data_IF_039205226072
#
_entry.id   IF_039205226072
#
_cell.length_a   1.000
_cell.length_b   1.000
_cell.length_c   1.000
_cell.angle_alpha   90.00
_cell.angle_beta   90.00
_cell.angle_gamma   90.00
#
_symmetry.space_group_name_H-M   'P 1'
#
loop_
_entity.id
_entity.type
_entity.pdbx_description
1 polymer ?
#
# COMPACT_ATOMS: atom_id res chain seq x y z
N UNK A 1 22.87 -13.44 -0.96
CA UNK A 1 21.49 -12.54 -1.66
C UNK A 1 21.81 -11.35 -0.49
N UNK A 2 22.16 -9.95 -1.18
CA UNK A 2 22.58 -8.77 -0.42
C UNK A 2 21.85 -7.45 -1.36
N UNK A 3 20.94 -7.97 -1.98
CA UNK A 3 20.09 -6.60 -2.73
C UNK A 3 19.03 -7.03 -1.94
N UNK A 4 18.25 -5.52 -1.56
CA UNK A 4 16.75 -5.67 -1.53
C UNK A 4 16.27 -6.05 -2.22
N UNK A 5 16.44 -6.10 -3.69
CA UNK A 5 15.24 -6.98 -4.80
C UNK A 5 15.99 -7.78 -5.49
N UNK A 6 16.00 -9.07 -5.58
CA UNK A 6 17.13 -9.89 -6.65
C UNK A 6 15.45 -10.24 -7.85
N UNK A 7 16.80 -10.42 -9.18
CA UNK A 7 15.99 -10.70 -10.80
C UNK A 7 16.53 -11.28 -11.37
N UNK A 8 16.40 -12.65 -11.30
CA UNK A 8 16.78 -13.78 -12.13
C UNK A 8 16.78 -13.39 -13.29
N UNK A 9 17.63 -13.79 -14.55
CA UNK A 9 17.54 -13.75 -15.81
C UNK A 9 17.43 -15.03 -16.62
N UNK A 10 16.31 -15.74 -17.05
CA UNK A 10 16.64 -17.17 -17.52
C UNK A 10 17.09 -17.30 -18.56
N UNK A 11 18.52 -17.99 -18.37
CA UNK A 11 19.54 -18.51 -19.35
C UNK A 11 19.55 -20.07 -19.44
N UNK A 12 19.65 -20.26 -20.45
CA UNK A 12 19.93 -21.75 -21.22
C UNK A 12 21.34 -22.45 -20.16
N UNK A 13 21.49 -21.70 -19.70
CA UNK A 13 22.78 -22.08 -19.04
C UNK A 13 23.01 -22.96 -17.77
N UNK A 14 22.36 -21.95 -16.84
CA UNK A 14 21.88 -22.08 -15.24
C UNK A 14 20.80 -21.34 -14.79
N UNK A 15 20.18 -21.74 -14.08
CA UNK A 15 18.41 -21.52 -13.37
C UNK A 15 19.18 -21.31 -11.76
N UNK A 16 20.22 -21.30 -11.29
CA UNK A 16 20.79 -21.18 -9.95
C UNK A 16 20.23 -19.99 -9.54
N UNK A 17 20.67 -18.88 -10.05
CA UNK A 17 20.65 -17.66 -10.51
C UNK A 17 19.27 -17.32 -10.45
N UNK A 18 18.38 -17.92 -10.86
CA UNK A 18 16.68 -17.66 -11.15
C UNK A 18 16.23 -18.40 -9.53
N UNK A 19 16.51 -19.46 -9.25
CA UNK A 19 15.79 -19.99 -8.50
C UNK A 19 16.24 -19.09 -6.74
N UNK A 20 17.62 -18.37 -6.79
CA UNK A 20 17.84 -17.63 -5.60
C UNK A 20 17.48 -16.21 -6.10
N UNK A 21 16.33 -15.93 -7.00
CA UNK A 21 15.98 -14.32 -6.93
C UNK A 21 14.28 -14.37 -6.68
N UNK A 22 14.08 -12.94 -6.43
CA UNK A 22 12.33 -12.58 -5.80
C UNK A 22 11.99 -12.99 -7.43
N UNK A 23 12.24 -12.46 -8.15
CA UNK A 23 11.58 -12.43 -9.39
C UNK A 23 12.25 -13.57 -10.81
N UNK A 24 11.82 -13.64 -11.60
CA UNK A 24 12.28 -14.76 -12.47
C UNK A 24 11.88 -13.70 -13.64
N UNK A 25 12.84 -13.57 -14.94
CA UNK A 25 12.27 -12.78 -15.97
C UNK A 25 13.02 -13.57 -17.33
N UNK A 26 12.64 -13.39 -18.43
CA UNK A 26 13.56 -14.02 -19.66
C UNK A 26 14.17 -13.75 -19.87
N UNK A 27 14.21 -12.19 -20.44
CA UNK A 27 15.29 -11.38 -21.20
C UNK A 27 15.09 -9.88 -20.46
N UNK A 28 15.97 -9.36 -19.84
CA UNK A 28 16.51 -7.85 -19.59
C UNK A 28 15.43 -7.05 -20.56
N UNK A 29 14.78 -7.07 -21.40
CA UNK A 29 13.51 -6.02 -21.80
C UNK A 29 12.54 -6.18 -20.82
N UNK A 30 12.14 -7.16 -20.45
CA UNK A 30 11.10 -6.97 -19.39
C UNK A 30 11.47 -6.28 -18.38
N UNK A 31 12.13 -6.01 -17.89
CA UNK A 31 13.08 -5.27 -16.53
C UNK A 31 12.30 -3.97 -16.37
N UNK A 32 12.23 -3.20 -18.04
CA UNK A 32 11.68 -1.95 -17.81
C UNK A 32 10.49 -2.31 -17.87
N UNK A 33 9.30 -2.85 -17.57
CA UNK A 33 8.29 -3.18 -17.77
C UNK A 33 7.56 -3.52 -16.36
N UNK A 34 8.30 -4.83 -15.89
CA UNK A 34 8.48 -4.83 -14.13
C UNK A 34 8.54 -3.66 -13.23
N UNK A 35 9.50 -2.73 -13.58
CA UNK A 35 9.99 -1.48 -12.55
C UNK A 35 8.94 -0.56 -13.20
N UNK A 36 9.01 -0.20 -14.17
CA UNK A 36 7.73 1.12 -14.41
C UNK A 36 6.44 1.11 -14.58
N UNK A 37 5.58 -0.17 -14.76
CA UNK A 37 4.55 -0.49 -14.21
C UNK A 37 3.98 -0.98 -13.25
N UNK A 38 4.74 -2.15 -12.75
CA UNK A 38 4.03 -3.22 -11.83
C UNK A 38 5.08 -2.45 -10.75
N UNK A 39 6.20 -2.15 -10.29
CA UNK A 39 7.00 -1.69 -9.50
C UNK A 39 6.28 -0.25 -9.30
N UNK A 40 5.90 0.25 -9.88
CA UNK A 40 5.29 1.80 -9.57
C UNK A 40 3.85 1.82 -9.24
N UNK A 41 2.92 0.68 -9.66
CA UNK A 41 1.59 1.05 -9.92
C UNK A 41 1.62 0.23 -8.00
N UNK A 42 2.36 -1.18 -7.83
CA UNK A 42 2.41 -1.29 -6.63
C UNK A 42 2.89 -0.49 -5.36
N UNK A 43 3.92 0.35 -5.45
CA UNK A 43 4.30 1.30 -4.78
C UNK A 43 3.45 2.25 -3.96
N UNK A 44 2.50 2.87 -5.10
CA UNK A 44 1.34 3.24 -5.09
C UNK A 44 0.39 2.85 -4.49
N UNK A 45 -0.43 1.74 -5.07
CA UNK A 45 -1.37 0.69 -3.99
C UNK A 45 -1.35 0.89 -2.79
N UNK A 46 -0.02 0.53 -2.32
CA UNK A 46 0.22 -0.28 -1.07
C UNK A 46 0.36 1.02 -0.48
N UNK A 47 0.98 2.38 -0.59
CA UNK A 47 1.34 3.80 -0.23
C UNK A 47 -0.11 4.02 0.65
N UNK A 48 -1.30 3.58 -0.41
CA UNK A 48 -2.77 4.01 -0.56
C UNK A 48 -3.12 3.37 0.69
N UNK A 49 -3.43 1.98 0.48
CA UNK A 49 -3.86 0.64 1.66
C UNK A 49 -3.19 1.02 2.95
N UNK A 50 -1.92 1.40 3.10
CA UNK A 50 -1.38 1.88 4.43
C UNK A 50 -2.20 2.79 4.77
N UNK A 51 -1.91 4.21 4.17
CA UNK A 51 -2.52 5.24 4.82
C UNK A 51 -3.99 5.11 5.15
N UNK A 52 -4.81 4.61 4.40
CA UNK A 52 -6.83 4.28 4.34
C UNK A 52 -6.56 3.60 5.71
N UNK A 53 -5.58 2.55 6.27
CA UNK A 53 -5.61 1.52 6.91
C UNK A 53 -5.31 2.44 8.50
N UNK A 54 -4.84 3.02 8.71
CA UNK A 54 -4.33 3.63 9.63
C UNK A 54 -5.61 5.17 9.65
N UNK A 55 -5.77 5.58 8.69
CA UNK A 55 -6.98 6.47 9.08
C UNK A 55 -8.36 5.80 9.26
N UNK A 56 -8.74 5.04 8.97
CA UNK A 56 -10.26 4.18 9.00
C UNK A 56 -10.39 3.56 10.80
N UNK A 57 -9.06 3.26 11.02
CA UNK A 57 -9.02 2.87 12.73
C UNK A 57 -8.38 4.26 13.00
N UNK A 58 -7.66 5.47 13.24
CA UNK A 58 -8.13 6.80 13.71
C UNK A 58 -9.60 7.31 13.97
N UNK A 59 -9.90 7.15 12.92
CA UNK A 59 -11.32 7.55 13.11
C UNK A 59 -12.39 6.50 13.98
N UNK A 60 -12.29 5.36 13.95
CA UNK A 60 -12.82 4.94 15.07
C UNK A 60 -12.45 4.98 16.61
N UNK A 61 -11.00 5.67 16.79
CA UNK A 61 -10.72 5.63 17.92
C UNK A 61 -11.35 7.12 18.50
N UNK A 62 -11.21 8.34 17.77
CA UNK A 62 -11.24 9.44 17.93
C UNK A 62 -12.90 9.49 18.28
N UNK A 63 -13.62 8.89 17.53
CA UNK A 63 -15.32 8.77 18.28
C UNK A 63 -15.59 8.32 18.96
N UNK A 64 -14.79 7.27 19.67
CA UNK A 64 -15.10 6.12 20.86
C UNK A 64 -14.30 7.54 21.81
N UNK A 65 -13.11 7.81 21.72
CA UNK A 65 -12.29 9.11 22.85
C UNK A 65 -13.61 10.37 23.18
N UNK A 66 -13.89 10.33 22.47
CA UNK A 66 -14.98 12.12 22.46
C UNK A 66 -15.81 11.81 22.70
N UNK A 67 -16.59 10.31 22.72
CA UNK A 67 -18.10 9.67 23.03
C UNK A 67 -17.41 9.43 24.73
N UNK A 68 -16.46 9.06 25.16
CA UNK A 68 -15.65 8.50 26.28
C UNK A 68 -15.93 10.24 27.45
N UNK A 69 -15.32 11.21 26.83
CA UNK A 69 -16.14 12.52 27.64
C UNK A 69 -17.15 13.02 27.53
N UNK A 70 -17.98 12.60 26.83
CA UNK A 70 -19.43 12.79 26.77
C UNK A 70 -20.35 11.95 27.96
N UNK A 71 -19.91 10.50 28.38
CA UNK A 71 -20.77 9.72 29.37
C UNK A 71 -19.41 9.80 30.28
N UNK A 72 -19.17 10.87 31.09
CA UNK A 72 -18.31 10.68 31.86
C UNK A 72 -17.25 9.97 32.33
N UNK A 73 -16.16 9.37 31.33
CA UNK A 73 -15.24 8.54 31.38
C UNK A 73 -15.49 6.93 32.02
N UNK A 74 -17.44 6.90 32.07
CA UNK A 74 -17.43 5.30 32.14
C UNK A 74 -17.18 4.04 31.37
N UNK A 75 -16.64 4.39 30.28
CA UNK A 75 -15.85 3.25 30.27
C UNK A 75 -16.59 2.42 28.55
N UNK A 76 -18.02 3.28 28.71
CA UNK A 76 -18.88 2.24 27.71
C UNK A 76 -18.45 2.52 26.80
N UNK A 77 -18.77 1.96 26.03
CA UNK A 77 -18.22 1.99 23.95
C UNK A 77 -19.44 2.28 23.56
N UNK A 78 -19.56 3.22 22.70
CA UNK A 78 -20.97 3.57 21.48
C UNK A 78 -21.12 2.33 20.53
N UNK A 79 -20.16 1.71 20.43
CA UNK A 79 -20.93 0.45 19.46
C UNK A 79 -20.76 -0.56 20.09
N UNK A 80 -21.50 -1.60 19.52
CA UNK A 80 -21.92 -3.17 19.50
C UNK A 80 -20.66 -3.49 19.67
N UNK A 81 -20.42 -4.91 20.48
CA UNK A 81 -19.13 -5.86 20.34
C UNK A 81 -19.05 -6.13 19.31
N UNK A 82 -19.89 -6.55 18.50
CA UNK A 82 -19.83 -6.92 17.14
C UNK A 82 -19.13 -6.40 16.11
N UNK A 83 -19.88 -5.37 15.56
CA UNK A 83 -19.39 -3.86 15.25
C UNK A 83 -17.68 -3.71 15.42
N UNK A 84 -17.92 -3.33 16.46
CA UNK A 84 -16.38 -3.30 17.17
C UNK A 84 -15.15 -4.48 16.57
N UNK A 85 -15.91 -5.61 17.11
CA UNK A 85 -14.85 -6.71 16.44
C UNK A 85 -14.81 -6.89 15.05
N UNK A 86 -16.22 -6.81 14.61
CA UNK A 86 -16.05 -6.16 12.79
C UNK A 86 -15.45 -5.66 12.02
N UNK A 87 -14.99 -4.52 12.78
CA UNK A 87 -14.47 -2.74 11.71
C UNK A 87 -13.60 -3.63 10.64
N UNK A 88 -13.14 -4.04 11.43
CA UNK A 88 -11.66 -4.55 10.58
C UNK A 88 -12.25 -5.18 9.18
N UNK A 89 -12.96 -6.66 9.68
CA UNK A 89 -13.51 -7.03 8.06
C UNK A 89 -14.42 -6.40 7.12
N UNK A 90 -15.14 -5.86 8.04
CA UNK A 90 -16.21 -4.62 7.35
C UNK A 90 -15.74 -3.42 6.53
N UNK A 91 -14.65 -2.99 6.93
CA UNK A 91 -13.97 -2.22 5.90
C UNK A 91 -12.46 -2.75 5.16
N UNK A 92 -12.70 -4.02 5.14
CA UNK A 92 -11.00 -4.47 4.13
C UNK A 92 -11.66 -4.22 3.01
N UNK A 93 -12.83 -5.04 2.52
CA UNK A 93 -13.02 -5.20 1.09
C UNK A 93 -12.98 -3.56 0.86
N UNK A 94 -13.10 -2.48 1.06
CA UNK A 94 -12.69 -1.34 0.25
C UNK A 94 -11.50 -0.99 0.16
N UNK A 95 -10.85 -1.36 0.71
CA UNK A 95 -8.99 -1.35 1.34
C UNK A 95 -8.40 -2.51 0.33
N UNK A 96 -9.26 -3.51 -0.30
CA UNK A 96 -8.24 -4.48 -0.47
C UNK A 96 -8.57 -4.38 -2.38
N UNK A 97 -9.84 -3.88 -2.52
CA UNK A 97 -9.86 -2.92 -3.58
C UNK A 97 -9.03 -1.96 -4.25
N UNK A 98 -9.01 -0.89 -3.33
CA UNK A 98 -7.54 0.14 -3.52
C UNK A 98 -6.32 -0.79 -3.80
N UNK A 99 -6.59 -1.71 -2.74
CA UNK A 99 -4.97 -2.25 -3.29
C UNK A 99 -4.49 -3.07 -4.24
N UNK A 100 -5.77 -3.49 -5.04
CA UNK A 100 -5.50 -4.45 -6.28
C UNK A 100 -5.84 -3.55 -7.49
N UNK A 101 -7.04 -2.97 -7.62
CA UNK A 101 -7.56 -2.31 -8.70
C UNK A 101 -6.86 -0.97 -9.02
N UNK A 102 -6.82 -0.41 -8.14
CA UNK A 102 -6.37 1.42 -8.46
C UNK A 102 -5.35 1.52 -9.35
N UNK A 103 -5.62 2.27 -10.35
CA UNK A 103 -5.00 2.50 -11.29
C UNK A 103 -4.97 4.25 -11.49
N UNK A 104 -3.49 4.97 -11.24
CA UNK A 104 -3.50 6.30 -11.62
C UNK A 104 -3.31 6.65 -12.34
N UNK A 105 -2.42 5.89 -13.28
CA UNK A 105 -1.95 5.90 -15.50
C UNK A 105 -2.29 4.52 -15.69
N UNK A 106 -2.85 4.90 -17.07
CA UNK A 106 -2.15 3.26 -17.65
C UNK A 106 -1.03 2.85 -17.73
N UNK A 107 -0.91 1.45 -18.55
CA UNK A 107 0.55 0.94 -18.68
C UNK A 107 1.57 1.46 -19.64
N UNK A 108 0.74 1.59 -21.05
CA UNK A 108 1.40 2.73 -21.42
C UNK A 108 1.78 4.09 -21.55
N UNK A 109 0.93 4.35 -20.23
CA UNK A 109 1.43 5.69 -20.05
C UNK A 109 2.87 5.82 -19.50
N UNK A 110 2.55 4.82 -18.38
CA UNK A 110 3.86 4.36 -17.13
C UNK A 110 5.32 3.70 -18.41
N UNK A 111 4.96 3.30 -19.07
CA UNK A 111 6.21 2.98 -20.45
C UNK A 111 6.40 4.39 -21.28
N UNK A 112 5.31 4.93 -21.71
CA UNK A 112 5.81 6.54 -22.20
C UNK A 112 6.43 7.12 -21.73
N UNK A 113 5.75 7.69 -20.21
CA UNK A 113 6.33 8.42 -19.23
C UNK A 113 7.59 8.12 -18.15
N UNK A 114 8.56 7.88 -18.43
CA UNK A 114 9.09 7.05 -17.00
C UNK A 114 9.79 7.47 -15.95
N UNK A 115 9.72 9.09 -16.21
CA UNK A 115 9.36 10.20 -14.91
C UNK A 115 8.79 9.86 -13.90
N UNK A 116 7.50 9.26 -14.03
CA UNK A 116 6.43 8.86 -13.39
C UNK A 116 7.53 8.33 -12.35
N UNK A 117 8.05 7.42 -12.76
CA UNK A 117 8.65 6.32 -11.34
C UNK A 117 8.97 6.67 -10.30
N UNK A 118 9.87 8.67 -10.59
CA UNK A 118 10.93 9.44 -9.86
C UNK A 118 9.84 9.45 -8.65
N UNK A 119 8.77 8.98 -8.55
CA UNK A 119 7.67 9.75 -7.00
C UNK A 119 7.95 8.69 -6.56
N UNK A 120 7.84 7.47 -6.53
CA UNK A 120 8.61 6.30 -5.57
C UNK A 120 10.01 5.95 -5.12
N UNK A 121 10.93 6.55 -5.88
CA UNK A 121 12.04 6.62 -5.72
C UNK A 121 12.13 7.47 -4.45
N UNK A 122 11.50 9.33 -4.36
CA UNK A 122 11.64 9.71 -3.89
C UNK A 122 10.73 9.71 -2.37
N UNK A 123 10.39 8.50 -2.62
CA UNK A 123 8.74 8.43 -1.41
C UNK A 123 7.67 9.55 -0.88
N UNK A 124 7.63 9.97 -2.34
CA UNK A 124 6.58 11.36 -2.21
C UNK A 124 5.08 10.55 -1.67
N UNK A 125 4.65 9.20 -1.83
CA UNK A 125 3.21 8.81 -1.61
C UNK A 125 3.71 7.68 -0.45
N UNK A 126 4.40 8.13 0.30
CA UNK A 126 4.14 7.32 1.50
C UNK A 126 5.44 8.12 2.59
N UNK A 127 5.26 8.56 3.29
CA UNK A 127 6.21 9.69 4.19
C UNK A 127 5.47 9.47 5.35
N UNK A 128 6.66 10.53 6.26
CA UNK A 128 5.63 11.05 7.45
C UNK A 128 4.62 12.00 7.96
N UNK A 129 5.11 12.77 6.82
CA UNK A 129 4.30 14.16 6.94
C UNK A 129 2.95 13.90 6.28
N UNK A 130 2.71 13.32 4.88
CA UNK A 130 1.61 11.97 4.36
C UNK A 130 0.85 11.57 5.47
N UNK A 131 1.56 10.61 6.49
CA UNK A 131 0.97 10.16 6.99
C UNK A 131 -0.07 10.85 8.35
N UNK A 132 1.33 11.81 8.89
CA UNK A 132 0.22 13.21 9.89
C UNK A 132 -0.76 13.73 8.81
N UNK A 133 -1.22 13.95 8.04
CA UNK A 133 -1.63 14.70 7.13
C UNK A 133 -3.25 13.68 6.97
N UNK A 134 -3.10 12.78 6.99
CA UNK A 134 -4.52 11.46 6.94
C UNK A 134 -4.90 11.19 8.52
N UNK A 135 -3.81 11.08 9.42
CA UNK A 135 -4.17 11.44 10.66
C UNK A 135 -5.41 12.08 10.97
N UNK A 136 -4.78 13.69 10.83
CA UNK A 136 -5.21 14.49 11.22
C UNK A 136 -6.92 14.87 10.25
N UNK A 137 -7.03 14.18 9.19
CA UNK A 137 -8.04 14.37 8.31
C UNK A 137 -9.27 13.45 9.11
N UNK A 138 -8.70 12.31 9.79
CA UNK A 138 -9.39 11.06 10.85
C UNK A 138 -9.88 11.72 11.58
N UNK A 139 -9.45 13.35 12.29
CA UNK A 139 -10.02 14.33 13.51
C UNK A 139 -10.74 14.76 13.03
#
# INVERSE_FOLDING_TARGET
QSAHVGIGICGQEGVQAVNASDYAIAQFRFLQRLLLVHGRSNYKRIAKVILYSFYKNMSLVIVLFFYNFYNGQSGTSLFESFVMAGWNFFLALPIIAIGIFDEDVSPEQAMAFPALYMTGQRNDDLNVYRFCLWIGNAI
#
